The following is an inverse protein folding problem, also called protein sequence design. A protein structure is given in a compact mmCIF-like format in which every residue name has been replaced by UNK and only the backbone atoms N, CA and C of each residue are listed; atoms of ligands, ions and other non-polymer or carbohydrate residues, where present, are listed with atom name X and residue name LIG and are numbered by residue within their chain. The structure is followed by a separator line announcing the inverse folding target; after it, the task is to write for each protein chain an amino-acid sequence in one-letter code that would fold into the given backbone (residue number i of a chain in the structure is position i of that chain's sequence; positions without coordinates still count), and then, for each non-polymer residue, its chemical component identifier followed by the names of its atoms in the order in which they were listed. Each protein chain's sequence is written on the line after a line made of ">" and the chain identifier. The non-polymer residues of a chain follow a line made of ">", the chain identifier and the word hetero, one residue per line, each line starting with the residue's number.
data_IF_097042937443
#
_entry.id   IF_097042937443
#
_cell.length_a   1.000
_cell.length_b   1.000
_cell.length_c   1.000
_cell.angle_alpha   90.00
_cell.angle_beta   90.00
_cell.angle_gamma   90.00
#
_symmetry.space_group_name_H-M   'P 1'
#
loop_
_entity.id
_entity.type
_entity.pdbx_description
1 polymer ?
#
# COMPACT_ATOMS: atom_id res chain seq x y z
N UNK A 1 49.73 -3.76 4.57
CA UNK A 1 49.63 -3.96 2.98
C UNK A 1 48.85 -5.33 2.91
N UNK A 2 48.14 -6.25 2.74
CA UNK A 2 47.21 -5.29 1.13
C UNK A 2 45.45 -5.38 1.82
N UNK A 3 44.90 -4.48 1.45
CA UNK A 3 43.57 -4.50 1.33
C UNK A 3 42.97 -4.58 -0.08
N UNK A 4 43.04 -5.76 -0.64
CA UNK A 4 41.85 -6.06 -2.15
C UNK A 4 41.08 -7.19 -2.05
N UNK A 5 40.17 -7.00 -1.27
CA UNK A 5 39.36 -8.35 -1.55
C UNK A 5 37.40 -7.79 -1.50
N UNK A 6 36.85 -6.81 -2.10
CA UNK A 6 35.45 -6.29 -2.35
C UNK A 6 34.89 -5.55 -4.02
N UNK A 7 36.66 -5.73 -4.78
CA UNK A 7 35.92 -5.56 -6.02
C UNK A 7 35.33 -6.00 -7.11
N UNK A 8 35.75 -7.36 -6.94
CA UNK A 8 34.79 -8.30 -7.83
C UNK A 8 33.46 -8.72 -7.62
N UNK A 9 32.82 -8.21 -6.87
CA UNK A 9 31.23 -8.69 -7.09
C UNK A 9 30.34 -7.52 -7.68
N UNK A 10 31.23 -6.43 -7.22
CA UNK A 10 30.25 -4.90 -8.23
C UNK A 10 30.26 -5.14 -9.56
N UNK A 11 30.90 -5.55 -10.43
CA UNK A 11 31.21 -5.50 -11.84
C UNK A 11 30.22 -6.72 -12.67
N UNK A 12 29.91 -7.65 -11.41
CA UNK A 12 28.69 -8.71 -11.93
C UNK A 12 27.17 -8.09 -12.06
N UNK A 13 27.03 -7.17 -10.82
CA UNK A 13 25.86 -6.52 -11.15
C UNK A 13 25.73 -5.34 -11.76
N UNK A 14 26.81 -4.73 -12.74
CA UNK A 14 26.76 -3.59 -13.25
C UNK A 14 26.62 -4.38 -14.94
N UNK A 15 26.70 -5.59 -15.31
CA UNK A 15 26.87 -6.12 -16.22
C UNK A 15 25.35 -6.60 -16.21
N UNK A 16 24.77 -7.20 -15.49
CA UNK A 16 23.35 -7.39 -15.73
C UNK A 16 22.21 -6.44 -16.09
N UNK A 17 22.82 -5.06 -15.45
CA UNK A 17 21.57 -3.92 -15.39
C UNK A 17 21.87 -2.97 -16.79
N UNK A 18 23.18 -3.30 -17.38
CA UNK A 18 23.59 -3.07 -18.99
C UNK A 18 22.56 -3.60 -19.66
N UNK A 19 22.73 -5.21 -19.66
CA UNK A 19 21.94 -6.02 -20.45
C UNK A 19 20.52 -5.94 -21.02
N UNK A 20 19.85 -5.03 -19.96
CA UNK A 20 18.69 -5.01 -20.85
C UNK A 20 17.56 -3.71 -21.11
N UNK A 21 18.67 -2.81 -21.69
CA UNK A 21 18.51 -1.61 -22.18
C UNK A 21 17.98 -1.40 -23.61
N UNK A 22 18.15 -2.40 -24.30
CA UNK A 22 18.42 -2.37 -25.85
C UNK A 22 17.82 -3.75 -26.19
N UNK A 23 16.22 -3.41 -26.68
CA UNK A 23 15.98 -3.72 -28.24
C UNK A 23 14.83 -2.55 -28.38
N UNK A 24 15.13 -1.90 -29.72
CA UNK A 24 14.10 -0.81 -30.28
C UNK A 24 13.81 -0.80 -31.83
N UNK A 25 13.19 0.13 -32.38
CA UNK A 25 12.99 -0.35 -33.85
C UNK A 25 12.24 -0.87 -34.45
N UNK A 26 11.14 -0.90 -35.10
CA UNK A 26 10.28 0.11 -35.73
C UNK A 26 9.25 -0.66 -36.53
N UNK A 27 7.72 -0.58 -37.15
CA UNK A 27 7.39 0.44 -37.35
C UNK A 27 5.96 0.44 -37.19
N UNK A 28 5.35 1.39 -37.67
CA UNK A 28 3.80 1.49 -38.55
C UNK A 28 2.48 2.42 -38.20
N UNK A 29 1.86 3.17 -38.85
CA UNK A 29 0.92 3.06 -38.98
C UNK A 29 0.06 5.08 -37.58
N UNK A 30 0.40 6.20 -38.27
CA UNK A 30 -0.47 7.13 -37.34
C UNK A 30 -2.26 6.57 -37.23
N UNK A 31 -2.14 6.77 -35.84
CA UNK A 31 -3.81 7.25 -35.50
C UNK A 31 -3.70 8.48 -34.35
N UNK A 32 -4.33 9.25 -34.54
CA UNK A 32 -3.74 10.64 -33.31
C UNK A 32 -5.51 10.12 -32.17
N UNK A 33 -5.27 10.00 -31.31
CA UNK A 33 -5.97 10.45 -30.35
C UNK A 33 -7.12 8.93 -29.63
N UNK A 34 -6.05 8.33 -29.06
CA UNK A 34 -6.66 7.58 -27.76
C UNK A 34 -6.39 8.20 -25.96
N UNK A 35 -7.28 8.96 -25.77
CA UNK A 35 -7.20 8.96 -24.34
C UNK A 35 -7.60 8.20 -23.69
N UNK A 36 -6.41 6.92 -23.38
CA UNK A 36 -7.03 5.59 -22.86
C UNK A 36 -6.61 5.52 -21.37
N UNK A 37 -8.01 6.60 -20.68
CA UNK A 37 -8.10 6.55 -19.33
C UNK A 37 -7.88 4.89 -18.68
N UNK A 38 -6.86 4.18 -18.88
CA UNK A 38 -6.93 2.86 -17.85
C UNK A 38 -8.17 3.21 -16.56
N UNK A 39 -9.14 3.27 -16.67
CA UNK A 39 -10.14 2.91 -15.59
C UNK A 39 -9.44 1.62 -14.74
N UNK A 40 -8.84 2.35 -13.59
CA UNK A 40 -8.55 1.25 -12.68
C UNK A 40 -9.91 0.67 -12.05
N UNK A 41 -10.00 -0.25 -12.44
CA UNK A 41 -11.55 -0.86 -12.01
C UNK A 41 -10.85 -1.08 -10.24
N UNK A 42 -11.53 -0.26 -9.70
CA UNK A 42 -11.58 -0.97 -8.11
C UNK A 42 -11.92 -1.49 -8.05
N UNK A 43 -11.55 -2.50 -6.61
CA UNK A 43 -11.75 -3.66 -6.51
C UNK A 43 -13.47 -4.11 -6.32
N UNK A 44 -14.79 -4.40 -6.48
CA UNK A 44 -15.79 -4.40 -6.01
C UNK A 44 -16.79 -5.30 -4.93
N UNK A 45 -16.19 -4.44 -3.82
CA UNK A 45 -15.91 -4.98 -2.82
C UNK A 45 -18.14 -5.41 -2.71
N UNK A 46 -18.75 -5.56 -1.94
CA UNK A 46 -19.69 -5.83 -1.66
C UNK A 46 -20.24 -5.11 -0.28
N UNK A 47 -21.30 -4.84 0.27
CA UNK A 47 -21.57 -3.89 1.46
C UNK A 47 -21.12 -4.86 2.94
N UNK A 48 -21.16 -5.94 2.52
CA UNK A 48 -20.86 -6.78 3.89
C UNK A 48 -19.46 -6.69 4.08
N UNK A 49 -18.16 -7.01 2.93
CA UNK A 49 -16.96 -6.76 3.05
C UNK A 49 -16.47 -5.57 3.67
N UNK A 50 -17.43 -4.35 3.98
CA UNK A 50 -17.42 -3.00 4.28
C UNK A 50 -17.11 -3.21 6.07
N UNK A 51 -16.04 -2.33 6.44
CA UNK A 51 -16.04 -2.40 8.27
C UNK A 51 -15.83 -0.99 8.52
N UNK A 52 -15.92 -0.52 9.30
CA UNK A 52 -15.74 0.96 9.85
C UNK A 52 -15.48 0.91 11.73
N UNK A 53 -14.29 1.37 11.79
CA UNK A 53 -13.04 1.22 13.12
C UNK A 53 -12.96 3.04 13.56
N UNK A 54 -13.57 2.63 15.03
CA UNK A 54 -12.47 3.93 15.38
C UNK A 54 -11.38 3.84 15.92
N UNK A 55 -10.51 4.54 15.57
CA UNK A 55 -9.54 4.75 16.61
C UNK A 55 -10.02 4.93 18.01
N UNK A 56 -8.89 4.65 18.82
CA UNK A 56 -9.27 4.85 20.03
C UNK A 56 -9.43 6.80 20.50
N UNK A 57 -10.31 7.10 21.75
CA UNK A 57 -10.91 8.52 21.25
C UNK A 57 -10.04 9.55 20.86
N UNK A 58 -9.85 9.90 20.14
CA UNK A 58 -9.20 11.36 19.82
C UNK A 58 -10.61 12.65 20.63
N UNK A 59 -10.73 12.51 21.91
CA UNK A 59 -10.75 13.36 22.86
C UNK A 59 -10.27 14.53 23.72
N UNK A 60 -10.37 15.38 23.27
CA UNK A 60 -11.12 16.54 21.97
C UNK A 60 -9.88 15.95 21.01
N UNK A 61 -11.25 16.36 19.62
CA UNK A 61 -10.84 16.13 17.91
C UNK A 61 -9.26 16.05 17.52
N UNK A 62 -9.02 15.27 16.80
CA UNK A 62 -7.20 15.01 16.40
C UNK A 62 -6.87 16.15 15.61
N UNK A 63 -5.67 16.57 15.98
CA UNK A 63 -4.86 17.76 15.65
C UNK A 63 -4.54 17.29 14.36
N UNK A 64 -3.73 18.47 13.50
CA UNK A 64 -3.74 17.54 11.67
C UNK A 64 -2.28 16.96 11.75
N UNK A 65 -1.50 17.25 12.81
CA UNK A 65 -0.44 15.91 13.32
C UNK A 65 -0.77 14.70 13.00
N UNK A 66 -2.16 14.72 14.37
CA UNK A 66 -2.48 12.86 14.78
C UNK A 66 -3.03 12.61 13.42
N UNK A 67 -3.91 13.23 12.72
CA UNK A 67 -4.37 12.72 11.93
C UNK A 67 -3.54 12.46 10.53
N UNK A 68 -2.36 13.45 10.25
CA UNK A 68 -1.22 13.08 9.47
C UNK A 68 -0.38 11.32 9.88
N UNK A 69 -0.51 11.39 11.37
CA UNK A 69 -0.08 10.18 11.68
C UNK A 69 -0.23 8.48 11.48
N UNK A 70 -1.87 9.02 11.73
CA UNK A 70 -3.29 8.24 11.47
C UNK A 70 -3.19 7.58 9.81
N UNK A 71 -2.88 8.59 8.66
CA UNK A 71 -2.76 8.08 7.41
C UNK A 71 -1.40 7.59 7.56
N UNK A 72 -0.60 8.33 7.57
CA UNK A 72 0.91 6.98 7.28
C UNK A 72 0.78 5.81 8.25
N UNK A 73 0.00 5.69 9.42
CA UNK A 73 0.18 4.35 9.85
C UNK A 73 -1.40 3.86 8.91
N UNK A 74 -2.11 3.78 8.31
CA UNK A 74 -2.77 3.27 7.59
C UNK A 74 -2.25 2.78 6.55
N UNK A 75 -1.76 4.21 5.89
CA UNK A 75 -0.76 3.79 4.47
C UNK A 75 0.47 2.81 4.21
N UNK A 76 0.98 2.67 5.97
CA UNK A 76 2.00 1.71 6.35
C UNK A 76 1.16 0.23 6.09
N UNK A 77 0.12 -0.11 6.93
CA UNK A 77 -0.37 -0.97 7.25
C UNK A 77 -1.34 -2.17 6.47
N UNK A 78 -1.42 -1.21 4.91
CA UNK A 78 -2.30 -1.86 4.07
C UNK A 78 -0.98 -2.20 3.18
N UNK A 79 0.48 -2.15 3.25
CA UNK A 79 1.51 -2.21 2.57
C UNK A 79 2.03 -3.94 3.62
N UNK A 80 1.75 -3.64 5.20
CA UNK A 80 1.65 -4.73 5.61
C UNK A 80 1.22 -5.92 5.39
N UNK A 81 -0.31 -5.71 4.78
CA UNK A 81 -1.70 -6.91 4.37
C UNK A 81 -0.98 -7.56 2.92
N UNK A 82 -0.21 -6.53 2.02
CA UNK A 82 0.02 -6.70 0.59
C UNK A 82 1.20 -7.87 0.96
N UNK A 83 1.86 -7.73 2.02
CA UNK A 83 3.22 -8.55 2.07
C UNK A 83 2.53 -9.75 3.13
N UNK A 84 1.96 -9.91 3.81
CA UNK A 84 1.24 -11.17 4.76
C UNK A 84 0.10 -11.62 3.48
N UNK A 85 -0.26 -11.42 3.23
CA UNK A 85 -1.48 -11.82 2.23
C UNK A 85 -1.72 -11.64 0.84
N UNK A 86 -0.18 -12.15 -0.15
CA UNK A 86 -0.31 -11.77 -1.29
C UNK A 86 -1.92 -11.94 -2.12
N UNK A 87 -1.87 -11.33 -3.10
CA UNK A 87 -3.20 -11.43 -3.89
C UNK A 87 -4.43 -10.95 -2.96
N UNK A 88 -4.66 -10.63 -2.14
CA UNK A 88 -5.76 -10.13 -1.38
C UNK A 88 -6.34 -9.20 -1.61
N UNK A 89 -7.35 -9.22 -1.89
CA UNK A 89 -8.18 -7.55 -2.31
C UNK A 89 -8.04 -6.96 -0.86
N UNK A 90 -7.84 -6.03 -0.63
CA UNK A 90 -8.32 -5.33 0.70
C UNK A 90 -7.81 -3.81 0.35
N UNK A 91 -8.74 -2.57 0.99
CA UNK A 91 -8.68 -1.13 0.93
C UNK A 91 -8.50 -0.65 2.43
N UNK A 92 -8.63 0.40 2.69
CA UNK A 92 -8.67 0.83 4.15
C UNK A 92 -8.09 2.37 3.85
N UNK A 93 -8.64 3.60 4.20
CA UNK A 93 -9.06 4.64 4.19
C UNK A 93 -9.34 5.50 5.98
N UNK A 94 -8.59 6.43 6.10
CA UNK A 94 -8.57 7.08 7.23
C UNK A 94 -9.64 8.29 7.19
N UNK A 95 -10.62 8.97 8.03
CA UNK A 95 -11.52 9.89 7.79
C UNK A 95 -12.14 10.18 9.52
N UNK A 96 -11.25 11.57 9.16
CA UNK A 96 -11.38 11.94 10.64
C UNK A 96 -11.12 11.51 12.13
N UNK A 97 -10.37 10.60 12.16
CA UNK A 97 -10.33 9.42 12.96
C UNK A 97 -10.64 8.23 13.30
N UNK A 98 -11.81 7.99 11.94
CA UNK A 98 -12.23 6.33 11.97
C UNK A 98 -11.59 6.01 10.98
N UNK A 99 -11.06 4.83 10.97
CA UNK A 99 -10.90 4.05 9.72
C UNK A 99 -11.94 2.87 9.31
N UNK A 100 -11.85 3.54 7.72
CA UNK A 100 -12.82 2.38 6.97
C UNK A 100 -11.95 1.42 6.51
N UNK A 101 -12.10 0.66 6.40
CA UNK A 101 -11.66 -0.93 5.37
C UNK A 101 -12.81 -1.69 4.46
N UNK A 102 -12.16 -2.44 3.66
CA UNK A 102 -12.38 -3.11 2.64
C UNK A 102 -12.38 -4.85 2.39
N UNK A 103 -12.67 -5.36 2.20
CA UNK A 103 -12.00 -6.57 1.95
C UNK A 103 -12.19 -8.26 3.28
N UNK A 104 -11.64 -9.34 3.03
CA UNK A 104 -11.89 -10.40 3.72
C UNK A 104 -11.71 -10.35 4.92
N UNK A 105 -12.17 -11.24 6.08
CA UNK A 105 -11.35 -11.47 7.47
C UNK A 105 -9.91 -11.68 7.17
N UNK A 106 -9.27 -11.81 6.59
CA UNK A 106 -7.70 -12.29 6.62
C UNK A 106 -7.23 -11.30 6.68
N UNK A 107 -7.22 -10.76 5.42
CA UNK A 107 -6.51 -9.26 5.23
C UNK A 107 -7.21 -7.97 6.85
N UNK A 108 -8.23 -8.20 6.72
CA UNK A 108 -8.27 -7.35 8.06
C UNK A 108 -8.05 -7.69 9.16
N UNK A 109 -7.61 -8.82 9.41
CA UNK A 109 -7.09 -9.46 10.36
C UNK A 109 -5.61 -8.71 10.69
N UNK A 110 -4.77 -8.75 9.61
CA UNK A 110 -3.12 -8.68 9.76
C UNK A 110 -3.41 -6.85 9.62
N UNK A 111 -4.59 -6.18 8.75
CA UNK A 111 -4.41 -4.08 9.29
C UNK A 111 -4.79 -4.03 10.45
N UNK A 112 -5.85 -4.58 11.46
CA UNK A 112 -6.07 -4.65 12.98
C UNK A 112 -4.84 -5.20 13.45
N UNK A 113 -3.92 -5.85 13.49
CA UNK A 113 -2.61 -6.43 14.05
C UNK A 113 -1.48 -5.40 13.66
N UNK A 114 -1.39 -5.20 12.82
CA UNK A 114 -0.41 -3.88 12.11
C UNK A 114 -0.75 -2.47 12.88
N UNK A 115 -1.86 -2.19 13.47
CA UNK A 115 -2.65 -0.82 13.54
C UNK A 115 -2.48 -0.95 15.20
N UNK A 116 -2.64 -2.16 15.86
CA UNK A 116 -2.14 -2.20 17.19
C UNK A 116 -0.72 -2.09 17.59
N UNK A 117 0.20 -2.77 16.40
CA UNK A 117 1.38 -3.11 16.64
C UNK A 117 1.73 -1.14 16.62
N UNK A 118 1.20 -0.52 15.58
CA UNK A 118 1.80 0.70 15.42
C UNK A 118 0.80 1.99 16.32
N UNK A 119 0.08 1.61 17.37
CA UNK A 119 0.16 2.04 18.33
C UNK A 119 -1.20 2.99 17.67
N UNK A 120 -1.92 2.56 16.85
CA UNK A 120 -3.81 3.50 16.63
C UNK A 120 -4.32 2.14 16.77
N UNK A 121 -4.80 1.53 17.62
CA UNK A 121 -5.38 0.15 18.26
C UNK A 121 -7.06 0.62 17.49
N UNK A 122 -7.62 -0.07 17.02
CA UNK A 122 -8.50 -0.32 16.30
C UNK A 122 -9.65 -0.63 16.90
N UNK A 123 -10.98 0.39 17.34
CA UNK A 123 -12.28 -0.04 17.93
C UNK A 123 -13.41 -0.51 17.12
N UNK A 124 -14.17 -1.59 17.64
CA UNK A 124 -15.37 -1.55 17.01
C UNK A 124 -16.36 -0.11 16.78
N UNK A 125 -16.94 0.52 16.12
CA UNK A 125 -17.66 0.98 16.11
C UNK A 125 -19.31 0.42 16.32
N UNK A 126 -19.45 0.60 17.61
CA UNK A 126 -21.02 0.35 18.41
C UNK A 126 -22.03 1.46 17.64
N UNK A 127 -22.89 0.91 16.73
CA UNK A 127 -24.37 1.73 16.58
C UNK A 127 -25.19 1.95 17.85
#
# INVERSE_FOLDING_TARGET
>A
MTLTSIASSICVVFLFLMVSTTELVEAGVLLPGTKAEAKVESPKFSPRDRKSFKTVPFEPAPSDNQRRELELAVASCIKTVEQQVPGAQFEASPDGGIVNTAGSDRPRFYFWKCMSESGHPLAPIHE
#
